data_IF_828292719529
#
_entry.id   IF_828292719529
#
_cell.length_a   1.000
_cell.length_b   1.000
_cell.length_c   1.000
_cell.angle_alpha   90.00
_cell.angle_beta   90.00
_cell.angle_gamma   90.00
#
_symmetry.space_group_name_H-M   'P 1'
#
loop_
_entity.id
_entity.type
_entity.pdbx_description
1 polymer ?
#
# COMPACT_ATOMS: atom_id res chain seq x y z
N UNK A 1 82.57 36.59 17.14
CA UNK A 1 81.68 36.37 16.49
C UNK A 1 80.83 35.47 16.33
N UNK A 2 80.10 35.38 16.95
CA UNK A 2 78.98 33.82 16.80
C UNK A 2 77.54 33.87 16.11
N UNK A 3 77.18 32.64 15.12
CA UNK A 3 76.39 32.73 14.26
C UNK A 3 74.96 31.81 15.03
N UNK A 4 74.64 32.61 15.77
CA UNK A 4 72.92 32.25 16.10
C UNK A 4 72.39 31.37 14.91
N UNK A 5 71.87 30.07 15.42
CA UNK A 5 71.14 29.16 14.39
C UNK A 5 69.85 29.05 14.92
N UNK A 6 68.65 29.82 13.61
CA UNK A 6 67.43 29.89 13.62
C UNK A 6 66.85 28.52 13.35
N UNK A 7 66.49 27.75 14.38
CA UNK A 7 65.53 26.52 14.04
C UNK A 7 64.62 26.83 13.72
N UNK A 8 63.81 26.60 12.66
CA UNK A 8 62.41 26.50 11.94
C UNK A 8 61.56 25.62 13.04
N UNK A 9 61.12 25.39 13.30
CA UNK A 9 59.93 24.22 13.89
C UNK A 9 58.83 24.33 13.03
N UNK A 10 58.62 23.28 12.05
CA UNK A 10 57.41 22.78 10.96
C UNK A 10 56.64 21.97 11.98
N UNK A 11 55.39 22.77 12.59
CA UNK A 11 54.16 22.32 12.95
C UNK A 11 53.35 21.50 12.12
N UNK A 12 53.60 19.94 12.24
CA UNK A 12 52.89 19.67 11.12
C UNK A 12 50.92 19.45 11.97
N UNK A 13 50.29 20.16 11.14
CA UNK A 13 48.63 19.98 11.47
C UNK A 13 47.82 18.99 10.62
N UNK A 14 48.28 17.87 11.99
CA UNK A 14 47.31 16.80 11.25
C UNK A 14 46.09 17.16 11.75
N UNK A 15 45.31 17.16 10.83
CA UNK A 15 43.69 17.59 10.41
C UNK A 15 43.00 15.93 10.97
N UNK A 16 42.65 16.13 11.93
CA UNK A 16 42.10 14.79 12.09
C UNK A 16 40.88 15.26 11.71
N UNK A 17 40.38 14.47 10.67
CA UNK A 17 39.43 14.02 9.60
C UNK A 17 38.44 13.31 10.92
N UNK A 18 37.48 13.74 11.79
CA UNK A 18 36.38 12.96 12.57
C UNK A 18 35.41 12.58 11.49
N UNK A 19 35.30 11.42 11.41
CA UNK A 19 33.97 10.65 10.62
C UNK A 19 32.44 11.51 11.09
N UNK A 20 32.03 11.78 10.26
CA UNK A 20 30.93 12.20 10.11
C UNK A 20 30.14 10.93 10.55
N UNK A 21 29.32 10.83 11.30
CA UNK A 21 28.92 9.66 11.64
C UNK A 21 27.30 10.05 10.99
N UNK A 22 27.59 9.87 9.85
CA UNK A 22 26.03 10.34 9.31
C UNK A 22 24.95 9.98 10.07
N UNK A 23 24.13 10.91 10.55
CA UNK A 23 23.30 11.04 11.76
C UNK A 23 21.83 9.74 11.35
N UNK A 24 21.48 9.00 11.93
CA UNK A 24 20.25 7.92 11.11
C UNK A 24 19.34 9.26 11.96
N UNK A 25 18.30 8.79 10.49
CA UNK A 25 16.76 9.80 10.60
C UNK A 25 15.71 9.22 10.68
N UNK A 26 14.62 9.57 11.44
CA UNK A 26 13.48 8.86 12.31
C UNK A 26 12.51 9.22 10.90
N UNK A 27 11.91 8.46 10.34
CA UNK A 27 10.92 8.92 9.09
C UNK A 27 9.58 7.36 9.55
N UNK A 28 8.36 8.22 9.23
CA UNK A 28 7.00 7.87 9.59
C UNK A 28 6.57 7.32 8.27
N UNK A 29 5.85 6.31 8.48
CA UNK A 29 4.82 5.78 7.42
C UNK A 29 3.39 5.45 8.45
N UNK A 30 2.34 6.09 7.49
CA UNK A 30 1.05 5.59 8.03
C UNK A 30 0.41 5.18 7.10
N UNK A 31 0.02 3.53 7.23
CA UNK A 31 -0.59 2.22 6.42
C UNK A 31 -2.28 3.12 7.50
N UNK A 32 -3.32 2.12 6.92
CA UNK A 32 -4.74 2.72 6.99
C UNK A 32 -4.73 1.35 7.36
N UNK A 33 -4.46 0.86 8.60
CA UNK A 33 -4.61 -0.26 9.42
C UNK A 33 -3.58 -1.66 9.49
N UNK A 34 -3.34 -2.75 10.11
CA UNK A 34 -3.02 -3.80 9.73
C UNK A 34 -3.58 -4.65 8.24
N UNK A 35 -2.50 -4.72 7.61
CA UNK A 35 -3.67 -5.47 6.01
C UNK A 35 -2.02 -6.43 5.84
N UNK A 36 -1.90 -7.25 4.84
CA UNK A 36 -0.83 -8.27 4.28
C UNK A 36 -0.48 -7.35 3.05
N UNK A 37 -1.07 -6.55 2.49
CA UNK A 37 -0.67 -5.83 1.34
C UNK A 37 0.62 -4.69 1.94
N UNK A 38 0.85 -4.55 3.30
CA UNK A 38 2.29 -3.60 3.70
C UNK A 38 2.95 -4.39 4.55
N UNK A 39 2.81 -5.30 4.20
CA UNK A 39 3.79 -6.49 5.25
C UNK A 39 5.39 -6.26 4.77
N UNK A 40 5.14 -6.11 3.42
CA UNK A 40 6.69 -6.02 2.89
C UNK A 40 7.62 -4.56 3.57
N UNK A 41 7.05 -3.86 4.57
CA UNK A 41 7.11 -2.37 5.39
C UNK A 41 7.91 -3.19 6.18
N UNK A 42 7.21 -3.87 7.36
CA UNK A 42 7.63 -4.93 8.09
C UNK A 42 8.57 -5.51 7.67
N UNK A 43 8.64 -6.25 6.73
CA UNK A 43 9.95 -6.94 5.98
C UNK A 43 11.48 -5.70 6.22
N UNK A 44 10.93 -5.25 5.23
CA UNK A 44 12.20 -3.84 5.24
C UNK A 44 12.84 -3.22 6.38
N UNK A 45 12.01 -3.08 7.79
CA UNK A 45 12.19 -3.03 8.94
C UNK A 45 13.17 -4.28 9.56
N UNK A 46 12.56 -5.25 9.67
CA UNK A 46 12.74 -6.46 10.57
C UNK A 46 14.00 -6.89 10.02
N UNK A 47 14.28 -7.07 8.57
CA UNK A 47 15.18 -7.32 7.63
C UNK A 47 16.32 -5.98 7.77
N UNK A 48 16.23 -4.71 8.38
CA UNK A 48 17.50 -3.80 8.75
C UNK A 48 17.61 -3.15 7.07
N UNK A 49 16.65 -2.97 5.93
CA UNK A 49 16.98 -2.48 4.78
C UNK A 49 16.68 -1.45 4.66
N UNK A 50 15.81 -0.70 5.67
CA UNK A 50 15.88 0.90 6.24
C UNK A 50 16.77 1.46 6.78
N UNK A 51 17.50 0.36 8.01
CA UNK A 51 18.83 0.76 8.76
C UNK A 51 20.35 1.03 7.65
N UNK A 52 20.19 -0.32 6.61
CA UNK A 52 21.45 0.28 5.50
C UNK A 52 21.35 1.56 5.00
N UNK A 53 20.20 2.47 4.64
CA UNK A 53 19.87 3.83 4.18
C UNK A 53 20.09 4.57 5.22
N UNK A 54 20.20 4.53 6.47
CA UNK A 54 20.39 5.29 7.94
C UNK A 54 18.87 5.90 8.04
N UNK A 55 18.27 5.16 8.13
CA UNK A 55 16.59 5.16 8.20
C UNK A 55 16.11 4.33 9.39
N UNK A 56 15.45 5.19 10.14
CA UNK A 56 15.14 4.27 11.56
C UNK A 56 13.49 4.44 10.97
N UNK A 57 12.33 3.94 10.44
CA UNK A 57 11.43 3.74 9.99
C UNK A 57 10.21 3.09 11.38
N UNK A 58 9.68 4.08 11.58
CA UNK A 58 8.25 3.70 12.36
C UNK A 58 7.47 3.62 11.57
N UNK A 59 6.16 2.80 11.42
CA UNK A 59 5.21 2.18 11.06
C UNK A 59 3.79 2.01 11.52
N UNK A 60 3.44 2.72 11.51
CA UNK A 60 1.98 3.62 12.18
C UNK A 60 0.67 2.56 11.40
N UNK A 61 -0.19 1.99 12.11
CA UNK A 61 -0.78 1.29 11.42
C UNK A 61 -2.55 2.42 12.30
N UNK A 62 -2.82 3.38 11.57
CA UNK A 62 -4.27 4.40 11.94
C UNK A 62 -5.12 4.24 11.04
N UNK A 63 -6.84 4.47 11.50
CA UNK A 63 -7.63 4.79 10.62
C UNK A 63 -6.86 6.04 9.73
N UNK A 64 -7.26 5.38 8.22
CA UNK A 64 -7.36 6.07 7.08
C UNK A 64 -7.44 7.65 7.34
N UNK A 65 -8.25 8.18 7.70
CA UNK A 65 -8.45 9.88 7.78
C UNK A 65 -7.13 10.51 8.59
N UNK A 66 -6.61 9.61 9.80
CA UNK A 66 -5.99 9.90 10.36
C UNK A 66 -4.37 9.99 10.09
N UNK A 67 -4.17 9.24 8.83
CA UNK A 67 -3.09 8.93 7.89
C UNK A 67 -3.00 9.98 7.27
N UNK A 68 -4.08 10.69 6.61
CA UNK A 68 -4.35 11.85 5.44
C UNK A 68 -3.81 12.97 6.44
N UNK A 69 -4.39 13.16 8.17
CA UNK A 69 -4.18 14.61 8.66
C UNK A 69 -3.13 14.33 8.88
N UNK A 70 -2.44 13.67 9.52
CA UNK A 70 -0.79 13.40 9.96
C UNK A 70 -0.06 13.86 8.79
N UNK A 71 -0.17 13.36 7.53
CA UNK A 71 0.71 13.60 6.10
C UNK A 71 0.52 15.40 5.61
N UNK A 72 -0.94 15.81 5.92
CA UNK A 72 -0.79 17.30 5.70
C UNK A 72 -0.59 18.24 6.95
N UNK A 73 0.05 17.55 8.01
CA UNK A 73 0.20 18.24 8.61
C UNK A 73 1.88 18.06 9.00
N UNK A 74 2.71 17.48 7.63
CA UNK A 74 3.66 16.89 7.96
C UNK A 74 4.29 16.14 9.04
N UNK A 75 3.66 15.62 9.55
CA UNK A 75 4.19 14.31 10.90
C UNK A 75 4.76 13.23 10.27
N UNK A 76 4.27 12.68 9.37
CA UNK A 76 4.51 11.73 8.74
C UNK A 76 4.99 12.44 7.42
N UNK A 77 6.00 11.36 7.04
CA UNK A 77 6.68 11.47 5.18
C UNK A 77 6.39 10.96 4.65
N UNK A 78 5.42 9.80 4.69
CA UNK A 78 4.70 8.42 3.48
C UNK A 78 3.26 7.97 3.95
N UNK A 79 2.75 7.69 3.32
CA UNK A 79 1.63 6.98 3.63
C UNK A 79 0.91 5.84 2.71
N UNK A 80 0.52 4.93 2.75
CA UNK A 80 -0.06 3.58 2.22
C UNK A 80 -1.73 4.01 1.92
N UNK A 81 -2.25 5.22 2.14
CA UNK A 81 -3.12 5.28 2.25
C UNK A 81 -3.71 5.66 0.74
N UNK A 82 -4.60 4.56 -0.17
CA UNK A 82 -5.32 5.28 -1.55
C UNK A 82 -6.37 6.39 -1.12
N UNK A 83 -6.86 7.01 -0.28
CA UNK A 83 -7.51 8.29 0.05
C UNK A 83 -6.61 9.27 -0.23
N UNK A 84 -5.63 9.31 0.16
CA UNK A 84 -4.35 10.30 -0.39
C UNK A 84 -4.87 10.60 -2.04
N UNK A 85 -4.35 9.78 -2.95
CA UNK A 85 -4.49 9.36 -4.14
C UNK A 85 -6.30 10.40 -4.91
N UNK A 86 -6.96 9.62 -4.16
CA UNK A 86 -8.40 10.72 -4.21
C UNK A 86 -8.56 11.82 -4.16
N UNK A 87 -7.79 12.59 -2.79
CA UNK A 87 -7.11 13.69 -2.56
C UNK A 87 -6.36 14.62 -3.80
N UNK A 88 -5.54 13.64 -4.26
CA UNK A 88 -4.56 14.12 -4.92
C UNK A 88 -5.54 14.41 -6.85
N UNK A 89 -6.15 13.93 -6.84
CA UNK A 89 -7.03 13.80 -8.04
C UNK A 89 -8.56 15.10 -8.06
N UNK A 90 -8.83 15.07 -6.39
CA UNK A 90 -9.45 16.49 -6.54
C UNK A 90 -8.81 17.56 -6.34
N UNK A 91 -7.06 17.60 -6.22
CA UNK A 91 -6.60 18.72 -6.22
C UNK A 91 -6.33 19.54 -4.51
N UNK A 92 -7.01 18.39 -3.25
CA UNK A 92 -6.60 18.79 -2.36
C UNK A 92 -5.71 18.61 -1.94
N UNK A 93 -4.58 18.00 -2.12
CA UNK A 93 -3.58 17.13 -1.78
C UNK A 93 -2.05 17.01 -2.99
N UNK A 94 -1.68 17.72 -2.71
CA UNK A 94 0.06 18.09 -3.60
C UNK A 94 1.05 16.82 -2.80
N UNK A 95 1.64 16.24 -3.82
CA UNK A 95 2.00 14.72 -3.68
C UNK A 95 1.73 14.63 -4.78
N UNK A 96 2.55 12.99 -4.57
CA UNK A 96 3.04 11.75 -5.77
C UNK A 96 3.48 10.51 -5.02
N UNK A 97 2.56 9.50 -5.90
CA UNK A 97 2.44 8.39 -5.92
C UNK A 97 4.19 7.90 -6.49
N UNK A 98 4.55 7.27 -5.34
CA UNK A 98 6.17 6.97 -5.80
C UNK A 98 6.81 5.43 -6.23
N UNK A 99 5.91 4.64 -5.68
CA UNK A 99 6.14 2.88 -5.47
C UNK A 99 4.50 2.71 -5.39
N UNK A 100 4.32 1.55 -6.41
CA UNK A 100 2.75 0.81 -5.90
C UNK A 100 2.97 -0.53 -6.14
N UNK A 101 2.64 -1.00 -4.61
CA UNK A 101 3.25 -2.29 -4.61
C UNK A 101 2.41 -3.54 -4.98
N UNK A 102 0.76 -3.17 -5.55
CA UNK A 102 0.10 -4.62 -5.84
C UNK A 102 -0.56 -3.85 -7.01
N UNK A 103 -0.95 -4.51 -8.06
CA UNK A 103 -2.11 -4.54 -8.59
C UNK A 103 -3.33 -4.85 -8.88
N UNK A 104 -4.43 -4.14 -8.92
CA UNK A 104 -6.18 -4.42 -8.43
C UNK A 104 -6.37 -4.43 -7.55
N UNK A 105 -8.02 -4.57 -7.45
CA UNK A 105 -8.19 -4.95 -5.67
C UNK A 105 -8.07 -6.03 -4.92
N UNK A 106 -7.75 -6.16 -3.76
CA UNK A 106 -7.83 -7.39 -2.79
C UNK A 106 -9.27 -7.64 -2.34
N UNK A 107 -10.65 -7.15 -2.86
CA UNK A 107 -11.66 -7.13 -2.54
C UNK A 107 -12.18 -8.58 -2.84
N UNK A 108 -12.67 -9.49 -2.24
CA UNK A 108 -13.65 -10.66 -3.33
C UNK A 108 -14.85 -10.44 -3.05
N UNK A 109 -16.12 -10.75 -4.14
CA UNK A 109 -17.21 -11.00 -3.75
C UNK A 109 -17.77 -12.01 -3.33
N UNK A 110 -17.97 -12.15 -1.90
CA UNK A 110 -17.97 -13.51 -0.97
C UNK A 110 -19.97 -13.76 -0.93
N UNK A 111 -19.91 -15.07 -1.14
CA UNK A 111 -21.61 -15.12 -1.10
C UNK A 111 -21.86 -16.31 -0.54
N UNK A 112 -23.01 -16.52 -0.17
CA UNK A 112 -23.67 -17.55 0.46
C UNK A 112 -23.62 -18.58 -0.55
N UNK A 113 -23.44 -19.92 -0.04
CA UNK A 113 -23.45 -21.22 -0.64
C UNK A 113 -24.33 -21.81 -1.71
N UNK A 114 -25.23 -21.21 -1.30
CA UNK A 114 -26.81 -21.35 -2.22
C UNK A 114 -26.24 -20.33 -3.47
N UNK A 115 -25.87 -19.10 -4.00
CA UNK A 115 -25.65 -18.33 -4.39
C UNK A 115 -24.53 -18.93 -5.80
N UNK A 116 -24.56 -18.98 -6.86
CA UNK A 116 -24.07 -19.68 -7.52
C UNK A 116 -23.30 -18.71 -9.13
N UNK A 117 -24.29 -17.64 -8.85
CA UNK A 117 -23.60 -16.15 -9.79
C UNK A 117 -24.28 -15.19 -9.45
N UNK A 118 -24.35 -13.80 -10.60
CA UNK A 118 -24.44 -12.93 -9.85
C UNK A 118 -26.31 -12.91 -10.52
N UNK A 119 -26.95 -13.66 -11.19
CA UNK A 119 -28.10 -13.56 -11.12
C UNK A 119 -29.04 -14.06 -9.59
N UNK A 120 -28.38 -15.03 -9.24
CA UNK A 120 -29.07 -15.37 -8.12
C UNK A 120 -29.25 -14.46 -6.86
N UNK A 121 -28.56 -13.11 -7.20
CA UNK A 121 -28.35 -12.18 -6.41
C UNK A 121 -29.80 -11.22 -6.30
N UNK A 122 -30.51 -11.58 -7.30
CA UNK A 122 -31.51 -10.85 -7.66
C UNK A 122 -32.57 -10.99 -6.74
N UNK A 123 -33.14 -10.07 -5.67
CA UNK A 123 -33.74 -10.22 -4.71
C UNK A 123 -33.46 -10.51 -3.07
N UNK A 124 -31.82 -10.49 -3.13
CA UNK A 124 -31.08 -10.86 -2.28
C UNK A 124 -30.34 -9.23 -1.72
N UNK A 125 -29.71 -9.64 -0.05
CA UNK A 125 -29.08 -8.54 0.05
C UNK A 125 -27.85 -8.80 0.04
N UNK A 126 -27.04 -7.51 -0.03
CA UNK A 126 -25.59 -7.35 0.16
C UNK A 126 -25.29 -6.47 1.44
N UNK A 127 -24.32 -6.33 1.71
CA UNK A 127 -23.92 -6.10 3.06
C UNK A 127 -23.02 -5.40 2.63
N UNK A 128 -22.63 -3.58 2.69
CA UNK A 128 -21.43 -2.84 2.16
C UNK A 128 -21.32 -2.20 3.80
N UNK A 129 -19.79 -1.07 4.07
CA UNK A 129 -19.19 -0.90 5.03
C UNK A 129 -20.23 0.62 5.41
N UNK A 130 -20.17 1.54 4.50
CA UNK A 130 -20.85 2.83 5.00
C UNK A 130 -21.59 3.01 3.25
N UNK A 131 -22.53 3.68 3.27
CA UNK A 131 -23.26 4.15 1.96
C UNK A 131 -22.34 5.15 1.11
N UNK A 132 -22.34 5.30 0.00
CA UNK A 132 -20.62 6.33 -0.41
C UNK A 132 -19.93 6.06 -0.39
N UNK A 133 -19.17 5.04 0.27
CA UNK A 133 -18.23 4.56 0.67
C UNK A 133 -17.39 3.25 -0.34
N UNK A 134 -16.67 3.30 0.14
CA UNK A 134 -15.36 2.37 -1.33
C UNK A 134 -16.06 1.32 -1.64
N UNK A 135 -16.99 0.34 -0.36
CA UNK A 135 -17.09 -0.83 -0.47
C UNK A 135 -18.76 -1.08 -1.42
N UNK A 136 -19.66 0.14 -1.17
CA UNK A 136 -20.63 0.35 -1.73
C UNK A 136 -20.24 0.98 -3.33
N UNK A 137 -19.75 1.79 -3.48
CA UNK A 137 -19.51 2.08 -5.27
C UNK A 137 -18.61 1.01 -5.72
N UNK A 138 -17.58 0.00 -5.03
CA UNK A 138 -17.39 -0.82 -5.91
C UNK A 138 -18.60 -2.36 -6.29
N UNK A 139 -19.07 -2.41 -4.88
CA UNK A 139 -20.25 -3.13 -5.23
C UNK A 139 -21.78 -2.70 -6.01
N UNK A 140 -22.17 -1.94 -6.43
CA UNK A 140 -22.78 -1.23 -7.38
C UNK A 140 -22.49 -1.52 -8.38
N UNK A 141 -20.94 -0.87 -8.91
CA UNK A 141 -20.07 -1.29 -9.99
C UNK A 141 -19.94 -2.62 -10.67
N UNK A 142 -19.96 -3.60 -9.66
CA UNK A 142 -20.03 -4.82 -9.92
C UNK A 142 -20.89 -5.18 -10.54
N UNK A 143 -21.97 -5.43 -9.70
CA UNK A 143 -23.51 -5.48 -9.89
C UNK A 143 -23.79 -4.53 -11.51
N UNK A 144 -23.54 -3.50 -12.03
CA UNK A 144 -23.36 -3.32 -13.01
C UNK A 144 -23.39 -4.36 -13.97
N UNK A 145 -21.97 -4.60 -13.76
CA UNK A 145 -20.94 -5.35 -14.72
C UNK A 145 -22.00 -6.44 -15.26
N UNK A 146 -22.74 -6.99 -14.42
CA UNK A 146 -23.43 -8.30 -14.67
C UNK A 146 -24.95 -7.77 -14.82
N UNK A 147 -24.99 -6.60 -14.91
CA UNK A 147 -26.93 -6.26 -15.32
C UNK A 147 -27.76 -5.96 -14.10
N UNK A 148 -27.10 -5.99 -12.77
CA UNK A 148 -27.96 -5.62 -11.64
C UNK A 148 -27.85 -4.52 -11.38
N UNK A 149 -29.33 -4.03 -11.15
CA UNK A 149 -29.52 -2.25 -10.15
C UNK A 149 -29.38 -2.54 -8.38
N UNK A 150 -28.24 -1.84 -7.96
CA UNK A 150 -28.11 -1.93 -6.35
C UNK A 150 -29.63 -0.82 -6.41
N UNK A 151 -29.87 -1.49 -5.25
CA UNK A 151 -31.14 -1.40 -4.30
C UNK A 151 -32.80 -1.55 -4.90
N UNK A 152 -32.82 -1.69 -6.43
CA UNK A 152 -33.62 -2.46 -6.91
C UNK A 152 -33.34 -3.95 -7.39
N UNK A 153 -32.39 -4.69 -7.72
CA UNK A 153 -32.39 -6.06 -7.93
C UNK A 153 -31.89 -6.66 -6.43
N UNK A 154 -30.63 -6.02 -6.16
CA UNK A 154 -29.86 -6.39 -5.29
C UNK A 154 -29.82 -5.42 -3.98
N UNK A 155 -30.91 -5.77 -2.55
CA UNK A 155 -30.68 -4.72 -1.65
C UNK A 155 -29.29 -4.66 -0.80
N UNK A 156 -28.85 -3.11 -0.44
CA UNK A 156 -27.62 -2.71 -0.12
C UNK A 156 -28.25 -2.53 1.50
N UNK A 157 -27.04 -3.23 2.58
CA UNK A 157 -27.80 -3.14 3.97
C UNK A 157 -26.07 -2.73 4.41
N UNK A 158 -26.04 -1.38 5.01
CA UNK A 158 -24.99 -0.59 5.81
C UNK A 158 -24.49 -1.32 7.41
N UNK A 159 -23.19 -2.40 7.09
CA UNK A 159 -23.39 -2.93 8.18
C UNK A 159 -22.24 -2.39 9.03
N UNK A 160 -20.79 -1.65 8.51
CA UNK A 160 -19.97 -1.39 8.83
C UNK A 160 -18.58 -2.21 8.41
N UNK A 161 -17.95 -2.54 9.41
CA UNK A 161 -16.43 -2.94 9.12
C UNK A 161 -16.40 -4.77 8.59
N UNK A 162 -15.34 -4.91 8.13
CA UNK A 162 -15.14 -6.38 7.50
C UNK A 162 -15.67 -7.42 8.14
N UNK A 163 -15.49 -7.73 9.33
CA UNK A 163 -15.67 -8.76 10.92
C UNK A 163 -17.72 -8.35 11.03
N UNK A 164 -18.06 -7.41 11.10
CA UNK A 164 -19.54 -7.35 11.10
C UNK A 164 -19.96 -7.66 9.85
N UNK A 165 -19.70 -7.24 8.87
CA UNK A 165 -20.63 -8.16 7.55
C UNK A 165 -19.97 -9.27 7.20
N UNK A 166 -18.86 -10.06 7.94
CA UNK A 166 -18.72 -11.43 7.55
C UNK A 166 -19.51 -12.02 8.60
N UNK A 167 -20.23 -11.54 10.45
CA UNK A 167 -20.89 -11.72 11.26
C UNK A 167 -22.30 -11.72 10.35
N UNK A 168 -22.43 -10.63 9.58
CA UNK A 168 -24.04 -11.13 9.08
C UNK A 168 -24.11 -11.28 8.02
N UNK A 169 -22.97 -12.19 7.07
CA UNK A 169 -23.38 -13.46 6.28
C UNK A 169 -23.05 -14.68 6.77
N UNK A 170 -22.85 -15.14 7.87
CA UNK A 170 -22.51 -16.30 8.26
C UNK A 170 -23.93 -16.64 9.53
N UNK A 171 -24.28 -15.53 9.96
CA UNK A 171 -25.81 -15.14 10.34
C UNK A 171 -27.12 -15.32 9.13
N UNK A 172 -26.94 -15.44 7.90
CA UNK A 172 -27.67 -15.29 6.86
C UNK A 172 -28.65 -14.20 6.70
N UNK A 173 -27.83 -13.00 7.39
CA UNK A 173 -28.62 -11.96 7.10
C UNK A 173 -28.35 -11.32 5.92
N UNK A 174 -27.58 -11.32 5.72
CA UNK A 174 -27.48 -11.09 4.01
C UNK A 174 -26.70 -12.32 3.45
N UNK A 175 -26.74 -12.19 1.95
CA UNK A 175 -26.57 -13.08 1.09
C UNK A 175 -24.68 -12.93 0.44
N UNK A 176 -24.75 -11.73 0.50
CA UNK A 176 -23.28 -11.49 -0.81
C UNK A 176 -22.51 -10.22 0.84
N UNK A 177 -21.68 -10.35 0.14
CA UNK A 177 -20.30 -8.83 1.05
C UNK A 177 -19.21 -8.73 0.07
N UNK A 178 -18.37 -7.90 -0.16
CA UNK A 178 -16.75 -7.25 0.21
C UNK A 178 -16.50 -7.95 1.01
N UNK A 179 -15.55 -8.81 0.99
CA UNK A 179 -14.06 -9.23 2.41
C UNK A 179 -12.78 -9.24 1.61
N UNK A 180 -11.54 -8.89 2.60
CA UNK A 180 -10.89 -9.16 2.34
C UNK A 180 -10.18 -9.78 2.95
N UNK A 181 -8.54 -9.68 2.94
CA UNK A 181 -7.61 -10.57 3.98
C UNK A 181 -8.24 -12.04 4.73
N UNK A 182 -7.84 -11.97 6.03
CA UNK A 182 -8.54 -13.35 6.42
C UNK A 182 -9.97 -13.76 6.64
N UNK A 183 -11.05 -12.42 6.38
CA UNK A 183 -12.40 -13.07 6.45
C UNK A 183 -12.73 -13.58 5.55
N UNK A 184 -12.31 -12.96 3.91
CA UNK A 184 -12.66 -13.71 2.47
C UNK A 184 -11.92 -15.26 2.73
N UNK A 185 -10.61 -15.63 3.35
CA UNK A 185 -10.08 -17.39 3.40
C UNK A 185 -11.00 -17.51 4.13
N UNK A 186 -11.43 -17.64 5.67
CA UNK A 186 -12.16 -18.23 6.08
C UNK A 186 -13.51 -18.42 5.85
N UNK A 187 -13.99 -17.25 5.22
CA UNK A 187 -15.13 -17.85 4.40
C UNK A 187 -15.42 -19.03 3.35
N UNK A 188 -14.27 -18.45 2.57
CA UNK A 188 -14.07 -19.72 1.45
C UNK A 188 -13.84 -21.14 2.39
N UNK A 189 -12.92 -21.56 3.17
CA UNK A 189 -12.64 -22.51 3.82
C UNK A 189 -14.04 -22.87 4.97
N UNK A 190 -14.90 -22.07 5.17
CA UNK A 190 -16.69 -22.60 5.71
C UNK A 190 -17.48 -22.99 4.65
N UNK A 191 -17.02 -23.01 3.52
CA UNK A 191 -18.15 -23.37 2.78
C UNK A 191 -18.81 -22.50 1.60
N UNK A 192 -18.83 -21.01 1.66
CA UNK A 192 -18.98 -20.01 0.99
C UNK A 192 -17.93 -19.60 -0.30
N UNK A 193 -18.87 -19.26 -0.99
CA UNK A 193 -18.52 -18.74 -2.70
C UNK A 193 -18.11 -17.63 -2.67
N UNK A 194 -16.72 -17.43 -3.89
CA UNK A 194 -16.72 -16.45 -4.52
C UNK A 194 -17.01 -16.58 -5.79
N UNK A 195 -17.52 -14.99 -5.97
CA UNK A 195 -17.97 -14.58 -7.38
C UNK A 195 -17.04 -13.44 -8.63
N UNK A 196 -16.41 -14.16 -9.65
CA UNK A 196 -15.53 -13.38 -10.02
C UNK A 196 -16.25 -12.26 -10.69
N UNK A 197 -15.15 -11.09 -10.90
CA UNK A 197 -15.73 -10.02 -11.63
C UNK A 197 -14.52 -9.38 -11.61
N UNK A 198 -14.27 -8.40 -13.33
CA UNK A 198 -13.61 -7.54 -13.41
C UNK A 198 -13.56 -6.36 -12.52
N UNK A 199 -12.26 -6.55 -11.73
CA UNK A 199 -11.58 -5.53 -11.33
C UNK A 199 -11.07 -4.21 -11.66
N UNK A 200 -11.53 -3.51 -11.29
CA UNK A 200 -11.39 -2.10 -11.66
C UNK A 200 -9.77 -1.38 -11.31
N UNK A 201 -9.42 -0.90 -12.44
CA UNK A 201 -8.17 -0.25 -12.13
C UNK A 201 -7.80 0.34 -10.76
N UNK A 202 -7.54 0.01 -10.06
CA UNK A 202 -7.31 0.50 -8.32
C UNK A 202 -5.18 1.09 -8.14
N UNK A 203 -5.45 2.33 -7.35
CA UNK A 203 -4.40 2.34 -6.87
C UNK A 203 -4.11 1.25 -5.65
N UNK A 204 -3.36 0.22 -5.53
CA UNK A 204 -3.36 -1.04 -4.48
C UNK A 204 -1.99 -0.96 -4.13
N UNK A 205 -1.94 -0.52 -2.55
CA UNK A 205 -0.34 -0.13 -1.84
C UNK A 205 0.41 0.88 -2.44
N UNK A 206 -0.47 1.62 -2.30
CA UNK A 206 0.40 3.47 -2.97
C UNK A 206 1.26 3.54 -1.92
N UNK A 207 2.73 4.11 -2.02
CA UNK A 207 3.71 4.87 -1.43
C UNK A 207 3.69 6.13 -1.50
N UNK A 208 2.90 7.08 -1.16
CA UNK A 208 2.87 8.74 -1.54
C UNK A 208 3.54 9.39 -0.49
N UNK A 209 3.76 10.63 -1.06
CA UNK A 209 4.49 11.58 -0.17
C UNK A 209 3.99 12.67 -0.75
N UNK A 210 4.31 13.85 -0.31
CA UNK A 210 4.01 15.30 -0.43
C UNK A 210 5.42 15.82 -1.45
N UNK A 211 4.76 16.54 -2.25
CA UNK A 211 5.42 17.51 -3.01
C UNK A 211 7.21 18.05 -2.35
N UNK A 212 6.52 18.79 -1.46
CA UNK A 212 7.48 19.53 -0.26
C UNK A 212 8.49 18.68 0.58
N UNK A 213 8.19 17.22 0.78
CA UNK A 213 8.65 16.16 1.11
C UNK A 213 9.65 15.85 -0.37
N UNK A 214 9.48 15.63 -1.26
CA UNK A 214 10.24 15.33 -2.24
C UNK A 214 11.36 16.08 -2.47
N UNK A 215 11.17 17.33 -2.62
CA UNK A 215 11.41 18.77 -2.91
C UNK A 215 12.70 19.49 -1.92
N UNK A 216 12.73 18.90 -0.47
CA UNK A 216 13.09 19.24 0.94
C UNK A 216 14.38 18.13 0.75
N UNK A 217 13.81 16.69 0.36
CA UNK A 217 14.69 15.91 1.13
C UNK A 217 14.95 14.56 -0.11
N UNK A 218 14.87 14.88 -1.57
CA UNK A 218 14.97 13.39 -2.28
C UNK A 218 16.25 12.38 -2.06
N UNK A 219 17.18 12.55 -1.21
CA UNK A 219 18.28 11.23 -0.81
C UNK A 219 16.96 10.56 0.47
N UNK A 220 16.80 11.06 1.44
CA UNK A 220 15.52 10.22 2.26
C UNK A 220 14.35 9.97 1.56
N UNK A 221 13.80 9.98 0.44
CA UNK A 221 13.00 9.36 0.07
C UNK A 221 13.74 8.61 -1.30
N UNK A 222 14.49 8.33 -1.50
CA UNK A 222 15.54 7.55 -2.24
C UNK A 222 15.70 6.55 -1.48
N UNK A 223 16.28 6.60 -0.45
CA UNK A 223 16.25 5.47 0.64
C UNK A 223 15.43 4.84 1.05
N UNK A 224 14.48 5.81 0.89
CA UNK A 224 13.19 4.68 1.77
C UNK A 224 12.51 3.91 0.57
N UNK A 225 12.20 4.35 -0.76
CA UNK A 225 12.00 3.53 -1.92
C UNK A 225 12.77 2.26 -2.00
N UNK A 226 14.44 2.62 -1.29
CA UNK A 226 15.21 1.44 -1.77
C UNK A 226 15.15 0.56 -1.07
N UNK A 227 14.23 0.70 0.67
CA UNK A 227 14.17 -0.42 1.97
C UNK A 227 12.98 -0.76 1.70
N UNK A 228 11.71 -0.24 0.76
CA UNK A 228 10.41 -0.32 0.77
C UNK A 228 10.49 -1.64 -0.74
N UNK A 229 11.00 -0.94 -1.82
CA UNK A 229 11.88 -2.29 -2.68
C UNK A 229 12.35 -3.64 -2.23
N UNK A 230 13.51 -3.36 -1.35
CA UNK A 230 14.07 -4.44 -0.90
C UNK A 230 13.24 -5.32 -0.15
N UNK A 231 12.08 -4.74 0.58
CA UNK A 231 10.88 -5.49 1.49
C UNK A 231 10.34 -6.24 0.73
N UNK A 232 10.03 -5.61 -0.53
CA UNK A 232 8.80 -6.01 -1.58
C UNK A 232 10.02 -7.47 -2.05
N UNK A 233 10.92 -7.50 -2.77
CA UNK A 233 11.65 -8.01 -2.73
C UNK A 233 11.62 -9.49 -2.36
N UNK A 234 12.44 -9.59 -1.15
CA UNK A 234 12.56 -10.38 0.05
C UNK A 234 10.83 -11.02 -0.05
N UNK A 235 9.93 -10.27 0.17
CA UNK A 235 8.76 -10.45 0.78
C UNK A 235 7.84 -11.71 -0.62
N UNK A 236 8.42 -11.84 -1.80
CA UNK A 236 8.23 -12.24 -2.65
C UNK A 236 9.18 -13.68 -2.89
N UNK A 237 10.81 -13.23 -2.84
CA UNK A 237 11.20 -14.10 -3.16
C UNK A 237 12.12 -15.28 -1.91
N UNK A 238 11.64 -14.92 -0.26
CA UNK A 238 11.29 -15.95 0.61
C UNK A 238 10.45 -16.17 1.32
N UNK A 239 9.72 -16.90 0.43
CA UNK A 239 8.00 -16.95 1.45
C UNK A 239 8.03 -17.65 2.40
N UNK A 240 8.81 -18.67 3.05
CA UNK A 240 8.94 -19.15 4.23
C UNK A 240 9.18 -18.23 4.98
N UNK A 241 10.00 -17.12 5.03
CA UNK A 241 10.52 -16.23 6.24
C UNK A 241 9.60 -14.77 6.34
N UNK A 242 9.14 -14.77 4.61
CA UNK A 242 7.90 -13.41 4.51
C UNK A 242 6.64 -14.19 5.32
N UNK A 243 6.12 -15.09 5.18
CA UNK A 243 5.19 -15.55 6.18
C UNK A 243 5.32 -15.61 7.42
N UNK A 244 6.47 -15.89 7.93
CA UNK A 244 6.75 -15.44 9.55
C UNK A 244 6.67 -14.08 9.99
N UNK A 245 7.32 -13.40 9.20
CA UNK A 245 7.46 -11.81 9.67
C UNK A 245 5.62 -11.20 9.63
N UNK A 246 4.93 -11.83 8.52
CA UNK A 246 3.70 -11.66 8.17
C UNK A 246 2.93 -12.20 9.41
N UNK A 247 3.27 -13.20 9.70
CA UNK A 247 2.84 -13.68 10.58
C UNK A 247 2.46 -12.68 12.19
N UNK A 248 3.85 -12.29 12.61
CA UNK A 248 3.96 -11.56 13.47
C UNK A 248 3.58 -10.10 13.40
N UNK A 249 3.33 -9.15 12.16
CA UNK A 249 2.84 -8.04 11.75
C UNK A 249 1.40 -7.99 11.98
N UNK A 250 0.27 -9.06 11.51
CA UNK A 250 -0.75 -9.26 12.05
C UNK A 250 -1.20 -9.42 12.81
N UNK A 251 -0.50 -10.52 13.86
CA UNK A 251 -0.73 -11.08 15.48
C UNK A 251 -1.75 -12.18 14.80
N UNK A 252 -1.59 -13.14 14.03
CA UNK A 252 -1.72 -14.28 13.16
C UNK A 252 -1.32 -15.60 14.44
N UNK A 253 -2.72 -16.43 14.52
CA UNK A 253 -1.91 -17.57 15.33
C UNK A 253 -2.14 -18.84 14.37
N UNK A 254 -3.01 -18.69 12.85
CA UNK A 254 -2.71 -20.04 12.36
C UNK A 254 -1.59 -19.83 11.20
N UNK A 255 -0.75 -20.61 10.98
CA UNK A 255 0.17 -20.44 9.93
C UNK A 255 0.02 -20.97 8.66
N UNK A 256 -1.18 -21.92 8.70
CA UNK A 256 -1.82 -22.14 7.24
C UNK A 256 -2.65 -20.79 6.90
N UNK A 257 -3.40 -20.36 7.25
CA UNK A 257 -4.11 -18.72 7.12
C UNK A 257 -3.20 -17.97 6.19
N UNK A 258 -1.45 -17.72 7.40
CA UNK A 258 -1.06 -16.96 6.93
C UNK A 258 -0.48 -16.97 6.07
N UNK A 259 -0.11 -18.00 5.45
CA UNK A 259 0.74 -18.80 4.20
C UNK A 259 -0.06 -18.72 2.93
N UNK A 260 -1.75 -18.60 3.34
CA UNK A 260 -2.71 -18.11 2.21
C UNK A 260 -2.71 -17.32 1.89
N UNK A 261 -2.73 -16.01 3.19
CA UNK A 261 -2.66 -14.74 2.64
C UNK A 261 -1.43 -13.69 2.30
N UNK A 262 -0.16 -14.75 2.29
CA UNK A 262 0.96 -14.49 1.75
C UNK A 262 1.10 -14.98 0.19
N UNK A 263 0.23 -16.05 -0.43
CA UNK A 263 -0.23 -15.78 -1.89
C UNK A 263 -0.96 -15.60 -2.62
N UNK A 264 -1.86 -15.14 -1.79
CA UNK A 264 -2.95 -14.53 -1.80
C UNK A 264 -2.39 -12.82 -2.72
N UNK A 265 -1.52 -12.34 -1.61
CA UNK A 265 -0.85 -11.06 -2.09
C UNK A 265 0.11 -11.52 -3.07
N UNK A 266 0.72 -12.50 -3.60
CA UNK A 266 1.29 -12.52 -4.43
C UNK A 266 0.91 -13.02 -6.11
N UNK A 267 -0.39 -13.10 -6.19
CA UNK A 267 -1.18 -12.76 -7.32
C UNK A 267 -1.00 -11.25 -7.72
N UNK A 268 -1.32 -10.33 -6.59
CA UNK A 268 -1.30 -8.69 -7.21
C UNK A 268 -0.15 -8.46 -7.22
N UNK A 269 0.61 -9.16 -6.94
CA UNK A 269 2.44 -8.71 -6.38
C UNK A 269 2.51 -7.53 -7.93
N UNK A 270 3.21 -6.58 -7.50
CA UNK A 270 3.64 -5.59 -8.98
C UNK A 270 5.38 -5.34 -8.63
N UNK A 271 5.73 -6.16 -9.78
CA UNK A 271 7.39 -6.12 -9.99
C UNK A 271 8.00 -4.80 -9.84
N UNK A 272 8.80 -4.36 -9.13
CA UNK A 272 9.57 -2.37 -9.53
C UNK A 272 8.60 -1.87 -8.86
N UNK A 273 7.50 -1.81 -8.40
CA UNK A 273 6.60 -1.16 -7.53
C UNK A 273 6.14 0.41 -8.81
N UNK A 274 6.09 0.04 -9.77
CA UNK A 274 5.71 0.90 -11.23
C UNK A 274 4.39 -0.10 -11.81
N UNK A 275 3.32 0.80 -12.17
CA UNK A 275 2.53 0.70 -13.37
C UNK A 275 2.55 1.11 -14.79
N UNK A 276 2.11 0.24 -15.69
CA UNK A 276 1.96 0.64 -17.05
C UNK A 276 1.52 1.73 -17.58
N UNK A 277 1.73 2.64 -17.85
CA UNK A 277 1.34 3.60 -18.74
C UNK A 277 -0.12 3.93 -19.13
N UNK A 278 -0.64 2.80 -19.96
CA UNK A 278 -1.94 2.37 -20.40
C UNK A 278 -3.09 2.20 -18.98
N UNK A 279 -2.30 1.39 -18.11
CA UNK A 279 -3.04 1.49 -16.68
C UNK A 279 -3.32 2.33 -16.01
N UNK A 280 -2.12 3.50 -15.85
CA UNK A 280 -2.50 4.61 -15.55
C UNK A 280 -3.13 5.77 -16.26
N UNK A 281 -3.42 5.70 -17.45
CA UNK A 281 -4.28 6.59 -17.94
C UNK A 281 -6.15 5.82 -18.02
N UNK A 282 -5.70 4.74 -17.76
CA UNK A 282 -7.29 4.11 -17.11
C UNK A 282 -7.55 4.33 -15.71
N UNK A 283 -6.74 4.74 -15.07
CA UNK A 283 -6.84 4.99 -13.34
C UNK A 283 -6.89 6.43 -13.35
N UNK A 284 -6.44 7.26 -13.95
CA UNK A 284 -6.71 8.27 -14.01
C UNK A 284 -7.82 8.76 -14.87
N UNK A 285 -8.37 8.25 -15.34
CA UNK A 285 -10.07 8.54 -16.42
C UNK A 285 -10.54 8.18 -15.63
N UNK A 286 -10.83 6.98 -14.85
CA UNK A 286 -11.54 6.75 -13.52
C UNK A 286 -11.71 7.74 -12.54
N UNK A 287 -11.28 8.05 -11.91
CA UNK A 287 -10.46 8.73 -11.24
C UNK A 287 -10.93 9.98 -11.25
N UNK A 288 -10.60 10.87 -12.54
CA UNK A 288 -11.55 11.83 -12.87
C UNK A 288 -12.86 11.41 -13.23
N UNK A 289 -13.70 10.47 -13.37
CA UNK A 289 -15.08 10.27 -13.39
C UNK A 289 -15.78 10.03 -11.98
N UNK A 290 -14.83 9.31 -10.93
CA UNK A 290 -15.45 9.55 -9.88
C UNK A 290 -15.57 10.67 -8.56
N UNK A 291 -14.57 11.09 -9.59
CA UNK A 291 -14.18 12.98 -8.49
C UNK A 291 -15.58 13.90 -8.89
N UNK A 292 -15.55 14.72 -8.01
CA UNK A 292 -16.10 15.88 -7.81
C UNK A 292 -15.70 17.11 -8.62
N UNK A 293 -14.34 17.38 -8.79
CA UNK A 293 -14.02 18.23 -9.18
C UNK A 293 -13.46 18.02 -10.92
N UNK A 294 -13.74 17.11 -11.39
CA UNK A 294 -13.95 16.61 -12.98
C UNK A 294 -12.91 17.50 -13.85
N UNK A 295 -12.09 17.79 -13.18
CA UNK A 295 -10.55 18.67 -13.62
C UNK A 295 -9.63 17.61 -14.70
N UNK A 296 -8.80 18.24 -15.89
CA UNK A 296 -7.84 16.81 -16.37
C UNK A 296 -6.98 17.56 -15.40
N UNK A 297 -6.33 16.07 -15.65
CA UNK A 297 -5.51 15.84 -14.76
C UNK A 297 -4.07 14.63 -15.60
N UNK A 298 -2.86 15.32 -15.42
CA UNK A 298 -1.53 14.85 -16.26
C UNK A 298 -1.27 13.55 -15.63
N UNK A 299 -0.89 12.54 -15.76
CA UNK A 299 -0.33 11.38 -15.01
C UNK A 299 1.10 11.82 -14.02
N UNK A 300 1.96 12.61 -14.90
CA UNK A 300 2.94 12.95 -14.16
C UNK A 300 2.29 13.89 -12.75
N UNK A 301 1.37 14.54 -13.03
CA UNK A 301 1.44 15.60 -11.94
C UNK A 301 0.69 14.14 -10.79
N UNK A 302 0.12 13.40 -10.96
CA UNK A 302 -0.19 12.21 -9.75
C UNK A 302 0.68 10.82 -9.51
N UNK A 303 1.95 10.58 -10.60
CA UNK A 303 3.12 9.82 -11.02
C UNK A 303 4.08 10.33 -10.44
N UNK A 304 5.04 9.56 -9.61
CA UNK A 304 6.81 9.92 -10.05
C UNK A 304 7.14 8.39 -9.71
N UNK A 305 7.52 7.47 -11.36
CA UNK A 305 8.56 6.45 -10.70
C UNK A 305 9.95 6.63 -11.13
N UNK A 306 10.60 7.78 -11.51
CA UNK A 306 11.83 8.38 -11.68
C UNK A 306 12.68 7.29 -10.06
N UNK A 307 12.46 7.58 -9.27
CA UNK A 307 13.30 7.02 -8.40
C UNK A 307 13.12 5.32 -7.95
N UNK A 308 11.53 5.19 -8.23
CA UNK A 308 11.88 3.43 -7.83
C UNK A 308 12.58 2.74 -9.34
N UNK A 309 12.59 3.67 -10.60
CA UNK A 309 13.33 3.01 -11.62
C UNK A 309 14.48 3.17 -11.58
N UNK A 310 15.97 4.27 -10.85
CA UNK A 310 16.71 4.71 -10.87
C UNK A 310 17.09 3.41 -9.62
N UNK A 311 16.36 2.84 -8.35
CA UNK A 311 16.50 2.03 -7.53
C UNK A 311 16.27 0.38 -8.30
N UNK A 312 15.47 0.04 -9.31
CA UNK A 312 15.46 -1.35 -9.49
C UNK A 312 16.36 -1.71 -10.36
N UNK A 313 16.87 -0.31 -11.37
CA UNK A 313 18.58 -0.45 -12.29
C UNK A 313 19.38 -0.48 -11.09
N UNK A 314 19.99 0.06 -9.84
CA UNK A 314 20.72 0.15 -9.10
C UNK A 314 20.73 -1.64 -8.62
N UNK A 315 19.53 -2.07 -7.98
CA UNK A 315 19.55 -3.53 -7.44
C UNK A 315 19.78 -4.46 -8.71
N UNK A 316 19.67 -4.48 -10.08
CA UNK A 316 19.77 -5.13 -11.18
C UNK A 316 21.16 -4.93 -11.19
N UNK A 317 21.40 -3.87 -11.32
CA UNK A 317 23.34 -3.80 -11.40
C UNK A 317 23.93 -4.55 -10.35
N UNK A 318 23.73 -3.91 -9.43
CA UNK A 318 24.40 -4.89 -8.08
C UNK A 318 24.13 -6.10 -7.69
N UNK A 319 23.30 -6.60 -8.81
CA UNK A 319 22.99 -8.29 -8.29
C UNK A 319 22.45 -8.54 -6.87
N UNK A 320 22.08 -7.32 -6.67
CA UNK A 320 21.00 -7.39 -5.00
C UNK A 320 20.31 -8.36 -4.70
N UNK A 321 20.14 -9.82 -4.04
CA UNK A 321 19.56 -10.45 -3.72
C UNK A 321 19.04 -10.66 -1.72
N UNK A 322 17.86 -10.90 -2.05
CA UNK A 322 17.64 -10.54 -0.21
C UNK A 322 17.89 -11.78 0.67
#
# INVERSE_FOLDING_TARGET
MNPKRFIIAFAVVCCWQTPVIAQTRNVRVCTPGLSPAFTYLNVAVERGYFAQEKLHVEILAARGQLCITALLAEQIAFTTNPTAFDLMVEGRLKGKVLYNAARGLAHRVIVAPEIKSYADLKGKTMAISTFGGFADKLSREILSQHGLVAMKDVMMLQIGTADLRYAALRSNKVQATLLVGNYSITALEQGYRELDYESPPYVSGPMIALDSTLARDRALVTGFVRGVMKGHLFFRQRPEQAVAILQKALRLEDPKLTAQLHKDEMRRYNAGGRLEESYLRRLVERAREDSVAKRELDIKELFDFSIAREVEEELKRTQWTP
#
